data_IF_489010230038
#
_entry.id   IF_489010230038
#
_cell.length_a   1.000
_cell.length_b   1.000
_cell.length_c   1.000
_cell.angle_alpha   90.00
_cell.angle_beta   90.00
_cell.angle_gamma   90.00
#
_symmetry.space_group_name_H-M   'P 1'
#
loop_
_entity.id
_entity.type
_entity.pdbx_description
1 polymer ?
#
# COMPACT_ATOMS: atom_id res chain seq x y z
N UNK A 1 -10.49 28.50 24.29
CA UNK A 1 -9.10 27.75 24.65
C UNK A 1 -9.07 26.38 24.30
N UNK A 2 -8.87 26.02 23.01
CA UNK A 2 -8.65 24.78 22.25
C UNK A 2 -7.11 25.21 21.43
N UNK A 3 -6.25 25.23 21.93
CA UNK A 3 -5.15 25.33 21.76
C UNK A 3 -4.67 24.07 20.75
N UNK A 4 -3.92 23.80 19.64
CA UNK A 4 -3.23 23.20 19.05
C UNK A 4 -2.76 22.31 19.11
N UNK A 5 -3.58 21.03 19.32
CA UNK A 5 -2.80 19.44 19.32
C UNK A 5 -3.18 18.95 17.80
N UNK A 6 -2.23 18.60 17.23
CA UNK A 6 -2.18 17.97 15.93
C UNK A 6 -1.62 18.85 14.55
N UNK A 7 -0.54 19.35 14.98
CA UNK A 7 0.44 19.73 13.27
C UNK A 7 1.95 19.02 13.79
N UNK A 8 2.07 17.39 13.99
CA UNK A 8 3.92 17.14 14.06
C UNK A 8 3.45 17.39 12.32
N UNK A 9 4.61 18.59 11.56
CA UNK A 9 5.05 18.55 10.90
C UNK A 9 5.65 17.46 10.47
N UNK A 10 5.88 16.10 9.26
CA UNK A 10 6.16 15.50 8.96
C UNK A 10 7.66 15.88 8.21
N UNK A 11 8.84 15.78 9.21
CA UNK A 11 10.22 16.97 8.85
C UNK A 11 10.55 15.81 7.77
N UNK A 12 9.57 14.87 7.22
CA UNK A 12 10.47 14.06 5.55
C UNK A 12 10.34 15.28 4.71
N UNK A 13 11.05 15.63 4.60
CA UNK A 13 12.43 15.92 2.90
C UNK A 13 11.75 15.25 1.69
N UNK A 14 10.91 16.15 1.39
CA UNK A 14 10.00 16.22 0.20
C UNK A 14 10.84 15.69 -1.25
N UNK A 15 12.36 15.14 -1.23
CA UNK A 15 13.19 15.06 -2.17
C UNK A 15 12.70 13.14 -1.96
N UNK A 16 12.69 13.08 -0.78
CA UNK A 16 13.14 11.33 -0.06
C UNK A 16 12.48 10.58 -0.88
N UNK A 17 11.42 11.08 -1.65
CA UNK A 17 10.61 9.95 -2.62
C UNK A 17 10.65 10.44 -4.10
N UNK A 18 11.46 10.84 -4.26
CA UNK A 18 11.55 11.47 -6.08
C UNK A 18 12.97 10.75 -6.84
N UNK A 19 12.89 10.45 -7.74
CA UNK A 19 14.09 10.39 -8.52
C UNK A 19 14.25 11.80 -8.99
N UNK A 20 15.43 12.51 -8.26
CA UNK A 20 15.60 14.17 -8.33
C UNK A 20 16.08 14.22 -9.39
N UNK A 21 16.71 12.96 -10.08
CA UNK A 21 17.63 12.95 -11.33
C UNK A 21 16.83 12.91 -13.05
N UNK A 22 15.82 12.38 -13.01
CA UNK A 22 14.82 12.65 -13.25
C UNK A 22 13.36 13.29 -13.58
N UNK A 23 13.32 14.28 -12.70
CA UNK A 23 12.30 15.41 -12.34
C UNK A 23 13.13 16.99 -13.03
N UNK A 24 12.39 17.74 -13.40
CA UNK A 24 12.41 18.64 -14.15
C UNK A 24 11.85 19.88 -12.88
N UNK A 25 12.73 20.94 -12.62
CA UNK A 25 12.28 22.13 -11.58
C UNK A 25 10.94 22.68 -11.23
N UNK A 26 9.83 22.56 -12.30
CA UNK A 26 8.69 22.25 -11.70
C UNK A 26 8.17 21.16 -11.47
N UNK A 27 8.24 20.39 -11.44
CA UNK A 27 7.96 18.86 -10.98
C UNK A 27 8.49 18.75 -9.36
N UNK A 28 9.83 19.15 -9.08
CA UNK A 28 10.47 19.58 -8.46
C UNK A 28 9.36 20.54 -7.19
N UNK A 29 9.54 21.52 -7.72
CA UNK A 29 8.85 22.49 -7.34
C UNK A 29 6.98 22.15 -6.65
N UNK A 30 6.30 21.75 -7.30
CA UNK A 30 4.95 21.19 -7.59
C UNK A 30 4.43 21.33 -6.13
N UNK A 31 5.42 20.09 -5.32
CA UNK A 31 4.94 19.69 -3.97
C UNK A 31 4.56 20.79 -2.86
N UNK A 32 5.44 21.17 -3.08
CA UNK A 32 5.44 22.48 -1.88
C UNK A 32 4.22 23.63 -2.16
N UNK A 33 4.14 23.78 -3.70
CA UNK A 33 3.15 25.19 -4.29
C UNK A 33 1.99 24.19 -3.91
N UNK A 34 1.73 23.25 -3.94
CA UNK A 34 0.38 22.38 -4.09
C UNK A 34 -0.26 22.24 -2.37
N UNK A 35 1.15 22.10 -1.61
CA UNK A 35 1.20 22.00 -0.10
C UNK A 35 0.02 23.50 0.66
N UNK A 36 1.38 24.65 0.12
CA UNK A 36 0.54 25.60 0.42
C UNK A 36 -0.62 26.57 -0.33
N UNK A 37 -0.71 25.86 -1.58
CA UNK A 37 -2.59 25.94 -1.87
C UNK A 37 -3.21 25.10 -1.01
N UNK A 38 -3.34 23.83 -0.74
CA UNK A 38 -4.36 23.23 -0.22
C UNK A 38 -4.75 23.78 1.16
N UNK A 39 -3.31 24.36 1.89
CA UNK A 39 -3.69 25.09 3.33
C UNK A 39 -4.65 26.70 2.89
N UNK A 40 -3.92 27.33 2.11
CA UNK A 40 -4.52 28.87 2.00
C UNK A 40 -5.78 28.92 0.98
N UNK A 41 -5.80 27.61 -0.01
CA UNK A 41 -7.68 27.81 -0.47
C UNK A 41 -9.00 27.94 0.29
N UNK A 42 -9.55 28.12 -0.26
CA UNK A 42 -10.99 28.20 0.30
C UNK A 42 -11.69 26.65 0.46
N UNK A 43 -12.52 26.92 1.97
CA UNK A 43 -13.54 25.69 2.27
C UNK A 43 -12.73 25.43 3.37
N UNK A 44 -13.74 24.52 4.27
CA UNK A 44 -12.83 23.86 5.03
C UNK A 44 -12.03 22.68 4.82
N UNK A 45 -11.70 21.84 5.91
CA UNK A 45 -10.55 20.53 5.04
C UNK A 45 -11.75 19.39 4.42
N UNK A 46 -12.91 19.24 5.30
CA UNK A 46 -13.83 18.03 4.85
C UNK A 46 -14.74 18.98 3.12
N UNK A 47 -15.10 19.93 3.00
CA UNK A 47 -15.26 20.82 1.83
C UNK A 47 -13.78 20.24 0.65
N UNK A 48 -12.74 20.42 1.27
CA UNK A 48 -11.51 19.96 0.58
C UNK A 48 -11.19 18.52 -0.42
N UNK A 49 -11.43 17.86 1.13
CA UNK A 49 -11.80 16.41 0.67
C UNK A 49 -12.85 16.15 -0.48
N UNK A 50 -14.20 16.45 -0.32
CA UNK A 50 -15.23 16.28 -1.05
C UNK A 50 -14.91 16.46 -2.30
N UNK A 51 -13.83 17.57 -2.99
CA UNK A 51 -13.86 17.82 -3.61
C UNK A 51 -11.95 17.73 -4.09
N UNK A 52 -11.59 16.39 -3.81
CA UNK A 52 -10.58 16.39 -3.69
C UNK A 52 -9.75 16.04 -5.09
N UNK A 53 -10.68 15.73 -6.38
CA UNK A 53 -9.61 15.55 -7.42
C UNK A 53 -8.92 17.81 -7.80
N UNK A 54 -9.27 18.43 -6.98
CA UNK A 54 -8.61 20.03 -7.01
C UNK A 54 -7.14 19.53 -6.85
N UNK A 55 -7.15 19.15 -5.60
CA UNK A 55 -5.91 18.78 -4.57
C UNK A 55 -5.32 17.67 -5.15
N UNK A 56 -5.53 16.37 -5.83
CA UNK A 56 -4.71 15.04 -5.29
C UNK A 56 -3.86 15.38 -6.58
N UNK A 57 -2.65 15.05 -6.74
CA UNK A 57 -2.09 15.22 -8.04
C UNK A 57 -1.81 14.06 -8.64
N UNK A 58 -1.95 14.63 -10.52
CA UNK A 58 -2.09 13.00 -11.31
C UNK A 58 -1.35 11.77 -10.92
N UNK A 59 -0.04 11.76 -10.62
CA UNK A 59 0.15 10.34 -9.88
C UNK A 59 -0.43 9.90 -8.98
N UNK A 60 -1.20 10.50 -8.03
CA UNK A 60 -1.92 9.65 -6.84
C UNK A 60 -2.89 9.06 -7.78
N UNK A 61 -3.69 9.86 -8.55
CA UNK A 61 -5.34 9.83 -8.79
C UNK A 61 -4.91 8.59 -9.55
N UNK A 62 -3.90 8.36 -10.75
CA UNK A 62 -3.40 7.26 -11.61
C UNK A 62 -3.65 6.07 -10.98
N UNK A 63 -2.52 5.99 -9.59
CA UNK A 63 -2.35 5.28 -9.37
C UNK A 63 -3.46 4.43 -8.20
N UNK A 64 -4.49 5.20 -7.99
CA UNK A 64 -6.15 4.85 -7.01
C UNK A 64 -7.28 4.57 -8.24
N UNK A 65 -6.79 4.97 -9.65
CA UNK A 65 -7.88 4.50 -10.65
C UNK A 65 -7.12 3.09 -10.98
N UNK A 66 -5.74 2.87 -11.03
CA UNK A 66 -4.99 1.69 -11.29
C UNK A 66 -5.62 0.34 -10.46
N UNK A 67 -5.67 1.05 -8.37
CA UNK A 67 -6.12 -0.14 -7.62
C UNK A 67 -7.78 -0.54 -7.70
N UNK A 68 -8.44 0.11 -8.56
CA UNK A 68 -9.53 0.26 -8.64
C UNK A 68 -9.96 -0.83 -10.28
N UNK A 69 -9.10 -0.60 -10.87
CA UNK A 69 -9.17 -1.49 -11.83
C UNK A 69 -9.08 -3.09 -11.64
N UNK A 70 -7.42 -2.98 -11.11
CA UNK A 70 -6.94 -4.49 -10.53
C UNK A 70 -8.17 -5.20 -9.43
N UNK A 71 -8.50 -4.00 -8.46
CA UNK A 71 -9.65 -4.69 -7.60
C UNK A 71 -10.25 -5.32 -8.02
N UNK A 72 -11.46 -4.04 -9.30
CA UNK A 72 -12.62 -5.31 -10.00
C UNK A 72 -12.54 -7.01 -10.82
N UNK A 73 -10.75 -7.01 -10.89
CA UNK A 73 -10.21 -8.50 -11.28
C UNK A 73 -10.99 -9.54 -10.27
N UNK A 74 -10.01 -9.05 -9.05
CA UNK A 74 -10.42 -10.24 -7.90
C UNK A 74 -12.06 -10.07 -7.28
N UNK A 75 -12.82 -8.96 -7.01
CA UNK A 75 -14.09 -8.76 -6.73
C UNK A 75 -14.44 -10.08 -6.46
N UNK A 76 -15.01 -10.92 -7.51
CA UNK A 76 -15.54 -12.25 -7.84
C UNK A 76 -15.16 -13.52 -7.18
N UNK A 77 -13.36 -13.32 -6.82
CA UNK A 77 -13.15 -14.14 -5.86
C UNK A 77 -13.36 -14.04 -4.26
N UNK A 78 -13.10 -15.41 -3.94
CA UNK A 78 -13.43 -15.15 -2.58
C UNK A 78 -12.28 -15.53 -1.69
N UNK A 79 -12.43 -13.87 -0.32
CA UNK A 79 -10.86 -14.18 -0.17
C UNK A 79 -10.95 -13.03 0.66
N UNK A 80 -10.14 -12.54 1.33
CA UNK A 80 -9.29 -11.28 2.24
C UNK A 80 -8.74 -10.62 1.15
N UNK A 81 -8.62 -9.03 1.28
CA UNK A 81 -7.70 -8.39 0.99
C UNK A 81 -6.62 -8.05 2.05
N UNK A 82 -5.13 -8.48 1.39
CA UNK A 82 -4.20 -8.25 1.98
C UNK A 82 -2.97 -7.50 1.46
N UNK A 83 -2.80 -6.39 2.44
CA UNK A 83 -1.97 -5.25 2.08
C UNK A 83 -0.50 -5.63 2.73
N UNK A 84 0.48 -5.71 1.90
CA UNK A 84 1.86 -6.20 2.85
C UNK A 84 2.62 -4.56 2.33
N UNK A 85 2.95 -3.51 3.29
CA UNK A 85 3.74 -2.56 3.06
C UNK A 85 2.49 -1.26 3.42
N UNK A 86 1.84 -0.70 4.46
CA UNK A 86 0.85 -0.16 5.02
C UNK A 86 1.24 1.34 4.70
N UNK A 87 2.37 1.97 5.52
CA UNK A 87 2.99 3.16 5.27
C UNK A 87 2.01 4.43 6.22
N UNK A 88 1.32 5.16 5.73
CA UNK A 88 0.56 6.31 5.71
C UNK A 88 -0.96 5.58 5.57
N UNK A 89 -1.22 4.41 5.15
CA UNK A 89 -2.10 3.46 4.86
C UNK A 89 -2.96 3.93 3.30
N UNK A 90 -3.02 4.71 2.70
CA UNK A 90 -3.44 5.27 1.10
C UNK A 90 -4.47 3.98 0.89
N UNK A 91 -3.33 3.27 0.50
CA UNK A 91 -4.17 1.73 -0.32
C UNK A 91 -5.06 0.78 0.17
N UNK A 92 -4.62 0.21 1.64
CA UNK A 92 -5.43 -0.15 2.38
C UNK A 92 -6.71 0.45 2.62
N UNK A 93 -6.83 1.65 2.93
CA UNK A 93 -8.14 2.56 3.35
C UNK A 93 -8.63 2.30 2.36
N UNK A 94 -8.17 2.63 0.85
CA UNK A 94 -8.32 2.74 -0.51
C UNK A 94 -9.52 1.23 -0.62
N UNK A 95 -8.80 0.20 -0.41
CA UNK A 95 -9.20 -1.38 -0.92
C UNK A 95 -10.66 -1.85 -0.03
N UNK A 96 -10.22 -0.68 1.58
CA UNK A 96 -11.52 -0.43 2.55
C UNK A 96 -12.75 -0.40 1.84
N UNK A 97 -12.71 1.44 1.46
CA UNK A 97 -13.18 2.16 0.84
C UNK A 97 -14.07 1.58 -0.65
N UNK A 98 -13.64 0.97 -1.50
CA UNK A 98 -13.97 0.00 -2.75
C UNK A 98 -14.50 -1.17 -1.99
N UNK A 99 -14.61 -2.00 -1.34
CA UNK A 99 -15.40 -3.17 -0.71
C UNK A 99 -16.61 -2.60 -0.25
N UNK A 100 -16.15 -1.42 0.98
CA UNK A 100 -17.78 -0.87 1.60
C UNK A 100 -18.38 -0.15 0.10
N UNK A 101 -18.46 0.16 -0.83
CA UNK A 101 -19.14 0.51 -1.74
C UNK A 101 -19.70 -0.15 -2.65
N UNK A 102 -18.67 -1.10 -3.16
CA UNK A 102 -19.07 -2.19 -4.23
C UNK A 102 -19.91 -3.64 -3.43
N UNK A 103 -19.43 -3.97 -2.32
CA UNK A 103 -19.71 -4.94 -1.50
C UNK A 103 -20.86 -4.99 -0.13
N UNK A 104 -21.49 -3.69 0.28
CA UNK A 104 -21.60 -3.01 1.35
C UNK A 104 -21.97 -4.00 3.07
N UNK A 105 -22.19 -5.36 2.30
CA UNK A 105 -22.74 -6.38 3.67
C UNK A 105 -21.61 -7.59 2.82
N UNK A 106 -20.81 -7.77 2.82
CA UNK A 106 -19.91 -8.60 2.60
C UNK A 106 -18.84 -8.60 3.88
N UNK A 107 -19.40 -9.80 4.98
CA UNK A 107 -18.78 -9.77 6.16
C UNK A 107 -17.60 -10.25 5.81
N UNK A 108 -17.36 -11.29 4.99
CA UNK A 108 -16.03 -12.33 4.55
C UNK A 108 -14.99 -11.86 4.44
N UNK A 109 -15.24 -10.84 3.91
CA UNK A 109 -13.79 -9.86 3.10
C UNK A 109 -13.46 -9.12 4.34
N UNK A 110 -12.12 -9.10 4.52
CA UNK A 110 -11.59 -8.35 5.96
C UNK A 110 -10.26 -7.34 5.01
N UNK A 111 -10.38 -6.42 5.16
CA UNK A 111 -8.72 -6.16 4.43
C UNK A 111 -7.49 -5.86 5.39
N UNK A 112 -6.29 -6.63 5.25
CA UNK A 112 -5.31 -6.87 6.33
C UNK A 112 -4.03 -6.01 5.99
N UNK A 113 -3.73 -5.20 6.83
CA UNK A 113 -2.28 -4.46 6.29
C UNK A 113 -1.12 -4.86 7.61
N UNK A 114 0.12 -5.40 6.82
CA UNK A 114 0.62 -5.82 7.86
C UNK A 114 2.08 -4.73 7.44
N UNK A 115 2.58 -4.08 8.16
CA UNK A 115 3.29 -2.84 8.56
C UNK A 115 4.49 -2.96 9.64
N UNK A 116 5.91 -2.45 9.54
CA UNK A 116 5.95 -2.13 10.95
C UNK A 116 5.95 -0.90 11.99
N UNK A 117 5.41 0.03 10.99
CA UNK A 117 5.08 1.54 11.52
C UNK A 117 6.09 1.95 11.92
N UNK A 118 7.69 1.04 11.63
CA UNK A 118 8.83 2.11 12.31
C UNK A 118 10.00 1.69 11.49
N UNK A 119 9.17 1.74 10.08
CA UNK A 119 10.46 1.62 8.66
C UNK A 119 10.96 0.11 8.62
N UNK A 120 11.80 -0.36 8.08
CA UNK A 120 12.37 -1.56 7.31
C UNK A 120 13.08 -2.00 8.60
N UNK A 121 12.46 -3.24 8.92
CA UNK A 121 13.28 -4.44 10.09
C UNK A 121 14.65 -4.51 9.32
N UNK A 122 14.78 -5.02 8.50
CA UNK A 122 16.05 -5.42 8.24
C UNK A 122 16.39 -4.77 6.85
N UNK A 123 17.88 -5.03 6.53
CA UNK A 123 17.83 -4.81 4.58
C UNK A 123 18.86 -6.48 4.28
N UNK A 124 18.28 -6.51 2.89
CA UNK A 124 19.31 -7.82 2.26
C UNK A 124 19.82 -7.58 1.36
N UNK A 125 20.94 -8.08 1.32
CA UNK A 125 21.86 -8.08 0.04
C UNK A 125 21.32 -7.67 -1.58
N UNK A 126 20.13 -8.50 -1.69
CA UNK A 126 19.23 -8.58 -2.63
C UNK A 126 18.22 -7.49 -3.02
N UNK A 127 18.42 -6.61 -1.59
CA UNK A 127 17.79 -5.43 -2.27
C UNK A 127 18.71 -4.21 -2.55
N UNK A 128 19.71 -4.57 -2.42
CA UNK A 128 20.92 -3.55 -3.26
C UNK A 128 21.03 -3.56 -4.69
N UNK A 129 21.06 -2.65 -5.12
CA UNK A 129 21.54 -2.52 -6.86
C UNK A 129 22.99 -2.00 -6.75
N UNK A 130 23.48 -2.46 -7.67
CA UNK A 130 24.86 -1.71 -8.11
C UNK A 130 24.84 0.04 -8.93
N UNK A 131 25.04 0.96 -7.53
CA UNK A 131 25.04 2.38 -8.47
C UNK A 131 23.40 3.10 -8.18
N UNK A 132 22.81 2.17 -7.31
CA UNK A 132 21.47 2.69 -6.26
C UNK A 132 22.32 3.33 -4.91
N UNK A 133 22.08 5.01 -5.48
CA UNK A 133 22.07 5.46 -4.29
C UNK A 133 20.75 6.06 -3.59
N UNK A 134 20.22 4.99 -2.88
CA UNK A 134 18.98 5.27 -2.08
C UNK A 134 19.29 5.00 -0.77
N UNK A 135 19.04 7.08 -0.52
CA UNK A 135 19.32 6.81 0.87
C UNK A 135 18.42 6.02 2.22
N UNK A 136 17.01 5.50 2.20
CA UNK A 136 16.40 4.93 2.88
C UNK A 136 16.34 3.67 2.59
N UNK A 137 17.49 2.78 1.77
CA UNK A 137 17.82 1.24 1.56
C UNK A 137 18.51 1.09 3.49
N UNK A 138 18.20 1.53 4.43
CA UNK A 138 18.60 0.65 5.50
C UNK A 138 17.80 0.61 6.74
N UNK A 139 18.23 -0.23 7.65
CA UNK A 139 17.04 -0.22 8.99
C UNK A 139 16.51 1.24 9.37
N UNK A 140 15.04 1.48 9.28
CA UNK A 140 14.42 2.25 10.02
C UNK A 140 14.34 3.13 8.18
N UNK A 141 14.37 3.14 7.51
CA UNK A 141 14.29 3.35 6.29
C UNK A 141 12.41 3.94 6.42
N UNK A 142 11.83 4.46 5.24
CA UNK A 142 10.99 4.90 5.30
C UNK A 142 9.57 4.70 6.43
N UNK A 143 10.51 5.34 7.74
CA UNK A 143 9.63 5.17 8.94
C UNK A 143 8.68 6.21 8.64
N UNK A 144 7.21 5.49 8.95
CA UNK A 144 5.99 6.29 9.17
C UNK A 144 5.63 6.08 10.71
N UNK A 145 5.53 6.79 11.26
CA UNK A 145 4.74 6.47 12.87
C UNK A 145 3.36 6.67 12.54
N UNK A 146 2.52 5.96 11.92
CA UNK A 146 1.32 5.85 11.57
C UNK A 146 0.12 4.82 12.18
N UNK A 147 0.83 3.95 12.79
CA UNK A 147 -0.12 3.41 13.37
C UNK A 147 -1.39 3.29 14.40
N UNK A 148 -1.52 4.51 15.53
CA UNK A 148 -2.29 5.16 15.93
C UNK A 148 -3.18 5.61 15.31
N UNK A 149 -2.62 6.50 14.25
CA UNK A 149 -3.51 7.41 13.26
C UNK A 149 -4.31 6.55 12.34
N UNK A 150 -3.64 5.72 11.58
CA UNK A 150 -4.79 4.51 11.34
C UNK A 150 -5.76 3.71 11.71
N UNK A 151 -5.26 3.33 13.13
CA UNK A 151 -6.80 3.18 13.97
C UNK A 151 -7.47 3.55 14.61
N UNK A 152 -7.10 5.09 14.73
CA UNK A 152 -8.46 6.26 13.92
C UNK A 152 -9.01 6.55 12.83
N UNK A 153 -8.49 6.48 11.92
CA UNK A 153 -9.15 6.52 10.62
C UNK A 153 -9.80 5.25 10.43
N UNK A 154 -9.62 3.69 10.59
CA UNK A 154 -10.26 3.16 10.99
C UNK A 154 -11.54 3.16 11.81
N UNK A 155 -11.61 3.89 12.82
CA UNK A 155 -12.95 3.84 13.47
C UNK A 155 -13.61 4.70 12.87
N UNK A 156 -13.21 6.12 12.37
CA UNK A 156 -13.85 7.10 11.58
C UNK A 156 -14.46 6.07 10.18
N UNK A 157 -14.01 5.17 9.44
CA UNK A 157 -14.31 4.72 8.50
C UNK A 157 -15.38 3.36 8.49
N UNK A 158 -15.32 3.40 9.85
CA UNK A 158 -16.69 2.27 10.61
C UNK A 158 -17.88 2.98 10.76
N UNK A 159 -17.45 4.42 11.02
CA UNK A 159 -18.88 4.93 11.39
C UNK A 159 -19.77 5.37 10.08
N UNK A 160 -18.91 5.47 9.25
CA UNK A 160 -19.41 5.88 8.23
C UNK A 160 -19.93 4.49 7.01
N UNK A 161 -19.60 3.11 7.42
CA UNK A 161 -20.23 1.93 6.64
C UNK A 161 -21.20 1.40 7.41
N UNK A 162 -21.60 0.53 5.94
CA UNK A 162 -22.86 -0.31 6.63
C UNK A 162 -22.05 -1.45 7.66
N UNK A 163 -22.49 -2.56 8.64
CA UNK A 163 -22.31 -3.21 9.64
C UNK A 163 -20.64 -2.79 10.16
N UNK A 164 -20.64 -1.03 10.09
CA UNK A 164 -19.61 -0.72 11.31
C UNK A 164 -19.22 -1.37 12.20
N UNK A 165 -20.20 -1.82 13.26
CA UNK A 165 -19.73 -2.73 14.24
C UNK A 165 -19.31 -3.86 14.40
N UNK A 166 -19.11 -4.28 12.87
CA UNK A 166 -18.40 -5.62 12.42
C UNK A 166 -16.60 -5.35 11.86
N UNK A 167 -15.98 -5.53 12.41
CA UNK A 167 -14.65 -5.50 12.09
C UNK A 167 -14.25 -6.15 10.70
N UNK A 168 -13.77 -4.50 9.72
CA UNK A 168 -13.16 -5.21 8.29
C UNK A 168 -11.91 -4.66 8.11
N UNK A 169 -11.11 -3.87 8.52
CA UNK A 169 -9.65 -3.67 8.57
C UNK A 169 -9.13 -3.95 9.76
N UNK A 170 -7.56 -4.63 9.68
CA UNK A 170 -6.97 -4.66 10.56
C UNK A 170 -5.71 -4.52 10.46
N UNK A 171 -4.90 -3.81 11.21
CA UNK A 171 -3.16 -3.57 11.30
C UNK A 171 -2.87 -5.23 11.66
N UNK A 172 -1.66 -5.24 11.41
CA UNK A 172 -0.68 -6.36 12.32
C UNK A 172 0.54 -5.61 12.23
N UNK A 173 0.55 -4.92 13.51
CA UNK A 173 2.26 -4.50 13.44
C UNK A 173 3.26 -4.71 13.96
N UNK A 174 4.38 -5.00 13.21
CA UNK A 174 5.56 -5.53 13.32
C UNK A 174 6.49 -6.15 12.11
N UNK A 175 7.37 -6.98 12.23
CA UNK A 175 8.08 -7.86 11.22
C UNK A 175 7.63 -8.48 10.39
N UNK A 176 7.77 -8.20 9.34
CA UNK A 176 5.96 -8.96 8.42
C UNK A 176 7.34 -10.63 8.32
N UNK A 177 8.48 -10.73 8.44
CA UNK A 177 8.95 -12.21 8.29
C UNK A 177 8.60 -13.15 9.23
N UNK A 178 7.77 -12.13 10.19
CA UNK A 178 7.31 -12.83 12.17
C UNK A 178 6.03 -13.28 11.97
N UNK A 179 5.18 -11.33 11.72
CA UNK A 179 4.01 -11.82 11.89
C UNK A 179 2.87 -12.18 10.55
N UNK A 180 3.45 -12.64 9.32
CA UNK A 180 2.78 -13.44 8.78
C UNK A 180 2.83 -14.58 8.92
N UNK A 181 3.64 -15.59 9.15
CA UNK A 181 3.51 -16.86 9.59
C UNK A 181 2.68 -17.05 11.02
N UNK A 182 2.91 -15.85 11.64
CA UNK A 182 1.70 -15.98 13.10
C UNK A 182 0.69 -15.66 12.67
N UNK A 183 0.04 -15.04 12.17
CA UNK A 183 -1.33 -14.20 11.65
C UNK A 183 -1.75 -15.88 10.93
N UNK A 184 -0.79 -16.45 9.74
CA UNK A 184 -1.74 -17.67 9.13
C UNK A 184 -1.66 -19.17 9.88
N UNK A 185 -0.73 -19.21 11.06
CA UNK A 185 -1.06 -19.77 11.92
C UNK A 185 -2.67 -19.67 12.73
N UNK A 186 -2.57 -18.82 13.35
CA UNK A 186 -3.72 -18.01 13.97
C UNK A 186 -4.89 -17.44 13.29
N UNK A 187 -4.67 -17.62 11.98
CA UNK A 187 -6.52 -17.66 11.25
C UNK A 187 -6.41 -18.57 9.57
N UNK A 188 -6.26 -19.86 10.52
CA UNK A 188 -5.92 -21.06 9.33
C UNK A 188 -7.07 -21.20 8.22
N UNK A 189 -8.47 -20.45 8.93
CA UNK A 189 -9.13 -20.43 7.68
C UNK A 189 -9.03 -19.21 6.69
N UNK A 190 -8.26 -18.42 6.58
CA UNK A 190 -7.89 -17.64 5.69
C UNK A 190 -7.55 -18.08 4.54
N UNK A 191 -8.37 -17.01 3.35
CA UNK A 191 -8.39 -17.38 1.95
C UNK A 191 -7.51 -16.02 1.52
N UNK A 192 -6.99 -15.38 0.38
CA UNK A 192 -6.86 -14.13 -0.27
C UNK A 192 -7.20 -14.38 -1.62
N UNK A 193 -7.99 -13.13 -2.13
CA UNK A 193 -8.65 -12.53 -3.04
C UNK A 193 -8.04 -11.97 -3.90
N UNK A 194 -7.05 -11.12 -3.10
CA UNK A 194 -6.01 -9.79 -3.93
C UNK A 194 -5.19 -9.96 -2.86
N UNK A 195 -3.69 -10.20 -3.13
CA UNK A 195 -2.71 -10.16 -2.11
C UNK A 195 -1.65 -8.60 -3.14
N UNK A 196 -1.40 -6.82 -2.11
CA UNK A 196 -1.15 -6.31 -2.43
C UNK A 196 0.60 -5.97 -2.26
N UNK A 197 1.98 -6.28 -3.16
CA UNK A 197 3.21 -6.66 -2.31
C UNK A 197 3.75 -4.94 -2.65
N UNK A 198 4.20 -4.56 -0.79
CA UNK A 198 4.79 -2.72 -1.22
C UNK A 198 4.87 -2.80 0.12
N UNK A 199 6.26 -3.97 -0.30
CA UNK A 199 7.46 -4.12 1.01
C UNK A 199 8.70 -3.43 0.55
N UNK A 200 8.65 -3.50 -0.88
CA UNK A 200 10.26 -2.91 -1.57
C UNK A 200 11.25 -3.91 -1.30
N UNK A 201 10.93 -4.67 -0.10
CA UNK A 201 11.87 -5.76 0.10
C UNK A 201 12.32 -6.91 0.00
N UNK A 202 13.48 -7.63 -0.59
CA UNK A 202 13.18 -9.16 -0.88
C UNK A 202 12.90 -10.08 0.42
N UNK A 203 13.28 -10.00 1.90
CA UNK A 203 12.73 -10.75 2.41
C UNK A 203 11.12 -11.11 2.91
N UNK A 204 10.95 -9.71 3.34
CA UNK A 204 9.55 -9.64 3.46
C UNK A 204 8.25 -10.32 2.25
N UNK A 205 9.03 -9.48 0.75
CA UNK A 205 7.95 -10.35 0.40
C UNK A 205 7.96 -11.37 -0.53
N UNK A 206 9.22 -12.67 -0.22
CA UNK A 206 8.81 -13.70 -0.26
C UNK A 206 8.47 -14.39 0.56
N UNK A 207 8.63 -14.21 2.05
CA UNK A 207 7.74 -14.84 3.43
C UNK A 207 5.94 -14.03 3.08
N UNK A 208 5.97 -13.17 2.37
CA UNK A 208 4.32 -12.97 2.11
C UNK A 208 3.98 -13.91 0.86
N UNK A 209 4.44 -13.87 -0.29
CA UNK A 209 4.33 -15.02 -1.22
C UNK A 209 4.49 -16.33 -1.08
N UNK A 210 5.51 -17.30 -0.12
CA UNK A 210 5.49 -18.58 0.46
C UNK A 210 3.66 -18.66 1.18
N UNK A 211 3.53 -18.05 1.98
CA UNK A 211 2.43 -17.97 3.19
C UNK A 211 1.40 -17.67 2.69
N UNK A 212 0.71 -16.65 1.75
CA UNK A 212 -0.35 -16.15 0.96
C UNK A 212 -0.83 -16.98 0.00
N UNK A 213 -0.09 -16.62 -1.37
CA UNK A 213 -0.24 -17.31 -2.61
C UNK A 213 -0.89 -19.02 -2.62
N UNK A 214 -0.46 -19.41 -1.53
CA UNK A 214 -0.78 -20.87 -0.84
C UNK A 214 -2.31 -20.89 -1.00
N UNK A 215 -3.09 -20.02 -0.51
CA UNK A 215 -4.10 -19.66 0.18
C UNK A 215 -5.03 -18.52 -0.96
N UNK A 216 -4.57 -18.68 -1.69
CA UNK A 216 -5.33 -17.90 -3.15
C UNK A 216 -5.50 -18.96 -4.24
N UNK A 217 -7.30 -18.91 -4.27
CA UNK A 217 -7.64 -19.41 -5.63
C UNK A 217 -7.45 -19.29 -6.70
N UNK A 218 -8.10 -20.04 -7.93
CA UNK A 218 -7.60 -19.27 -9.33
C UNK A 218 -8.54 -18.31 -9.31
N UNK A 219 -8.17 -17.33 -10.03
CA UNK A 219 -8.82 -16.10 -10.29
C UNK A 219 -8.32 -14.62 -9.11
N UNK A 220 -7.87 -15.50 -8.23
CA UNK A 220 -7.12 -14.88 -7.30
C UNK A 220 -5.67 -13.58 -8.06
N UNK A 221 -6.03 -12.17 -7.37
CA UNK A 221 -4.42 -11.76 -8.24
C UNK A 221 -3.59 -10.74 -7.07
N UNK A 222 -2.35 -11.09 -7.29
CA UNK A 222 -1.27 -10.00 -6.85
C UNK A 222 -0.68 -9.11 -7.66
N UNK A 223 -0.95 -7.90 -6.86
CA UNK A 223 -0.30 -6.68 -7.17
C UNK A 223 1.12 -6.51 -7.23
N UNK A 224 2.09 -6.30 -7.44
CA UNK A 224 3.18 -5.60 -7.33
C UNK A 224 4.04 -4.38 -7.06
N UNK A 225 4.04 -3.79 -6.86
CA UNK A 225 4.62 -2.31 -6.37
C UNK A 225 5.84 -2.03 -7.35
N UNK A 226 6.83 -2.83 -7.20
CA UNK A 226 7.95 -2.35 -7.56
C UNK A 226 8.93 -3.66 -8.39
N UNK A 227 8.07 -4.20 -9.36
CA UNK A 227 8.61 -5.28 -10.00
C UNK A 227 9.31 -4.35 -11.04
N UNK A 228 10.60 -5.07 -11.66
CA UNK A 228 11.62 -4.14 -12.51
C UNK A 228 11.81 -2.84 -12.01
N UNK A 229 12.12 -2.58 -10.77
CA UNK A 229 12.77 -0.94 -10.60
C UNK A 229 14.04 -1.72 -10.10
N UNK A 230 15.19 -0.54 -10.46
CA UNK A 230 16.22 -0.95 -10.50
C UNK A 230 16.79 0.13 -9.26
N UNK A 231 16.00 0.74 -8.59
CA UNK A 231 16.05 1.11 -7.11
C UNK A 231 15.40 0.50 -6.20
N UNK A 232 14.87 -0.45 -6.59
CA UNK A 232 13.73 -1.59 -5.64
C UNK A 232 13.91 -3.06 -5.83
N UNK A 233 15.32 -3.90 -6.42
CA UNK A 233 15.03 -5.08 -6.59
C UNK A 233 14.93 -6.10 -6.15
N UNK A 234 14.94 -5.87 -4.33
CA UNK A 234 13.90 -6.62 -3.69
C UNK A 234 12.95 -7.83 -4.05
N UNK A 235 12.02 -6.99 -4.43
CA UNK A 235 10.77 -7.39 -4.88
C UNK A 235 10.29 -8.21 -6.15
N UNK A 236 11.53 -7.85 -7.42
CA UNK A 236 11.73 -8.36 -8.61
C UNK A 236 12.75 -10.12 -8.23
N UNK A 237 13.66 -10.06 -7.29
CA UNK A 237 14.24 -11.00 -7.01
C UNK A 237 13.07 -12.42 -6.12
N UNK A 238 12.35 -11.92 -5.26
CA UNK A 238 11.48 -12.79 -4.29
C UNK A 238 10.70 -13.16 -5.28
N UNK A 239 9.84 -12.25 -6.46
CA UNK A 239 8.92 -13.11 -7.02
C UNK A 239 9.41 -13.94 -8.09
N UNK A 240 10.79 -13.73 -9.15
CA UNK A 240 11.54 -15.02 -9.39
C UNK A 240 11.81 -16.12 -8.72
N UNK A 241 12.36 -15.95 -7.28
CA UNK A 241 12.87 -16.91 -6.95
C UNK A 241 11.72 -17.69 -6.02
N UNK A 242 10.66 -17.22 -5.60
CA UNK A 242 9.37 -17.97 -5.68
C UNK A 242 7.99 -19.07 -6.23
N UNK A 243 8.11 -17.27 -6.84
CA UNK A 243 6.78 -18.08 -8.34
C UNK A 243 7.59 -18.23 -9.54
N UNK A 244 8.85 -17.72 -10.13
CA UNK A 244 9.25 -17.85 -11.34
C UNK A 244 8.27 -16.73 -12.26
N UNK A 245 9.39 -15.96 -12.70
CA UNK A 245 8.63 -14.87 -13.57
C UNK A 245 7.97 -15.81 -14.80
N UNK A 246 8.24 -16.56 -15.47
CA UNK A 246 7.62 -17.80 -16.89
C UNK A 246 6.60 -18.01 -16.58
N UNK A 247 6.37 -18.68 -14.97
CA UNK A 247 5.22 -19.30 -14.21
C UNK A 247 3.61 -17.81 -14.33
N UNK A 248 4.04 -16.95 -14.19
CA UNK A 248 2.56 -15.70 -14.32
C UNK A 248 2.94 -14.95 -15.63
N UNK A 249 1.61 -14.71 -16.26
CA UNK A 249 0.98 -13.31 -16.67
C UNK A 249 0.61 -12.42 -16.43
N UNK A 250 2.15 -11.57 -15.79
CA UNK A 250 2.35 -10.41 -15.21
C UNK A 250 1.51 -8.93 -16.49
N UNK A 251 0.98 -8.63 -15.91
CA UNK A 251 0.26 -7.54 -17.02
C UNK A 251 0.39 -5.67 -16.01
N UNK A 252 0.51 -5.08 -16.85
CA UNK A 252 0.27 -3.57 -16.56
C UNK A 252 -0.62 -2.39 -16.93
N UNK A 253 -0.82 -1.33 -16.14
CA UNK A 253 -1.62 -0.46 -16.77
C UNK A 253 -1.04 0.45 -17.39
N UNK A 254 -1.43 1.18 -18.94
CA UNK A 254 -0.62 1.82 -19.74
C UNK A 254 -0.14 3.12 -18.84
N UNK A 255 -1.07 3.57 -17.93
CA UNK A 255 -0.84 5.00 -17.33
C UNK A 255 -0.60 4.80 -15.84
N UNK A 256 -0.09 3.89 -15.41
CA UNK A 256 0.77 3.66 -14.00
C UNK A 256 1.96 2.87 -14.52
N UNK A 257 2.85 3.10 -14.19
CA UNK A 257 3.75 2.91 -14.57
C UNK A 257 5.03 1.89 -13.45
N UNK A 258 4.35 1.98 -11.97
CA UNK A 258 4.70 1.17 -11.04
C UNK A 258 4.26 0.02 -11.29
N UNK A 259 3.09 -0.31 -10.59
CA UNK A 259 1.97 -0.95 -10.46
C UNK A 259 2.02 -2.20 -11.84
N UNK A 260 2.23 -3.54 -11.53
CA UNK A 260 1.58 -4.37 -12.52
C UNK A 260 0.84 -5.54 -11.49
N UNK A 261 0.18 -6.51 -12.19
CA UNK A 261 -0.33 -7.44 -11.23
C UNK A 261 -0.39 -9.33 -11.93
N UNK A 262 -0.74 -9.87 -11.71
CA UNK A 262 -0.92 -11.52 -11.94
C UNK A 262 -2.27 -11.57 -11.56
N UNK A 263 -2.92 -12.14 -12.34
CA UNK A 263 -3.94 -13.26 -11.87
C UNK A 263 -3.91 -14.87 -12.03
N UNK A 264 -4.22 -15.19 -11.03
CA UNK A 264 -3.55 -16.68 -10.70
C UNK A 264 -4.79 -17.60 -11.33
N UNK A 265 -4.45 -18.37 -12.67
CA UNK A 265 -4.99 -19.82 -13.45
C UNK A 265 -5.10 -20.90 -13.02
#
# INVERSE_FOLDING_TARGET
MHENLFMKKSNADPSRFRQADRSTPDELGYRGEMDHYIQNSIGSYYEKIENFPKYIPRQALSRFIALFEIFQKAFFVQGDIIECGVNLGGCLMYFAQLSSILEPVNLQRRVVGFDTFSGFAAINDKDKSVGSHNSEMKKGGYSADSYDDLLRSVELYDKNRFLGHINKVSLIKGDACKTIPRFIAENTHTMVSLLHLDFDLYEPTKVAIENFVPRMPKGGVIIFDELNNDSWPGETVAVMESLGLGNLRIARLPYEPHISYAILE
#
